data_IF_611561778782
#
_entry.id   IF_611561778782
#
_cell.length_a   1.000
_cell.length_b   1.000
_cell.length_c   1.000
_cell.angle_alpha   90.00
_cell.angle_beta   90.00
_cell.angle_gamma   90.00
#
_symmetry.space_group_name_H-M   'P 1'
#
loop_
_entity.id
_entity.type
_entity.pdbx_description
1 polymer ?
#
# COMPACT_ATOMS: atom_id res chain seq x y z
N UNK A 1 4.34 21.42 8.40
CA UNK A 1 3.75 20.26 7.69
C UNK A 1 4.24 19.44 8.54
N UNK A 2 3.42 18.57 9.11
CA UNK A 2 4.05 17.21 9.57
C UNK A 2 4.68 15.93 8.87
N UNK A 3 5.61 15.64 8.74
CA UNK A 3 6.03 13.93 8.04
C UNK A 3 5.14 13.32 8.61
N UNK A 4 4.47 11.99 8.24
CA UNK A 4 3.89 11.08 9.10
C UNK A 4 4.91 10.09 9.07
N UNK A 5 4.81 10.12 10.85
CA UNK A 5 5.92 8.90 11.37
C UNK A 5 5.73 7.54 11.20
N UNK A 6 6.51 6.78 11.07
CA UNK A 6 6.40 5.12 10.83
C UNK A 6 5.08 4.31 11.54
N UNK A 7 5.14 4.58 13.06
CA UNK A 7 4.29 4.59 13.62
C UNK A 7 2.82 4.95 13.32
N UNK A 8 2.40 6.07 12.80
CA UNK A 8 1.30 6.58 12.37
C UNK A 8 1.14 5.79 10.86
N UNK A 9 1.82 5.64 10.18
CA UNK A 9 1.78 4.95 8.85
C UNK A 9 1.22 3.44 9.29
N UNK A 10 1.94 2.16 10.51
CA UNK A 10 1.36 1.39 11.17
C UNK A 10 0.26 1.10 11.07
N UNK A 11 -0.18 1.99 12.47
CA UNK A 11 -1.49 2.20 12.80
C UNK A 11 -2.52 2.43 11.82
N UNK A 12 -1.86 3.37 10.80
CA UNK A 12 -3.29 3.68 9.62
C UNK A 12 -3.45 2.30 8.79
N UNK A 13 -2.55 1.86 8.29
CA UNK A 13 -2.32 0.27 7.81
C UNK A 13 -3.14 -0.79 8.90
N UNK A 14 -3.00 -0.76 10.10
CA UNK A 14 -3.78 -1.86 10.51
C UNK A 14 -4.87 -1.16 10.71
N UNK A 15 -5.37 -0.31 10.56
CA UNK A 15 -7.04 -0.01 11.08
C UNK A 15 -7.85 -0.08 9.92
N UNK A 16 -6.98 0.49 8.65
CA UNK A 16 -7.61 0.12 7.06
C UNK A 16 -7.74 -1.36 6.79
N UNK A 17 -6.89 -2.39 7.31
CA UNK A 17 -6.87 -3.62 6.96
C UNK A 17 -7.84 -4.58 7.99
N UNK A 18 -7.97 -4.12 9.23
CA UNK A 18 -8.89 -4.36 9.69
C UNK A 18 -10.43 -4.08 9.68
N UNK A 19 -10.61 -3.00 9.46
CA UNK A 19 -11.58 -2.24 8.61
C UNK A 19 -12.56 -3.41 7.17
N UNK A 20 -11.36 -3.99 6.59
CA UNK A 20 -11.83 -4.62 5.41
C UNK A 20 -12.19 -6.23 6.12
N UNK A 21 -11.43 -6.42 6.87
CA UNK A 21 -11.27 -7.65 7.09
C UNK A 21 -13.24 -7.88 7.95
N UNK A 22 -13.41 -7.21 8.72
CA UNK A 22 -14.69 -7.02 9.60
C UNK A 22 -15.66 -6.70 8.65
N UNK A 23 -15.82 -6.24 7.61
CA UNK A 23 -16.67 -5.58 6.20
C UNK A 23 -16.99 -6.55 5.15
N UNK A 24 -15.54 -7.17 4.55
CA UNK A 24 -15.93 -7.59 2.86
C UNK A 24 -15.35 -9.19 3.49
N UNK A 25 -13.88 -9.10 4.31
CA UNK A 25 -13.37 -10.67 4.35
C UNK A 25 -13.63 -11.85 6.10
N UNK A 26 -13.57 -12.84 5.69
CA UNK A 26 -13.73 -13.53 6.42
C UNK A 26 -12.38 -14.39 7.09
N UNK A 27 -12.39 -14.77 8.53
CA UNK A 27 -11.19 -15.05 9.17
C UNK A 27 -10.73 -14.24 10.14
N UNK A 28 -9.78 -15.07 11.29
CA UNK A 28 -9.40 -14.34 12.23
C UNK A 28 -7.82 -13.98 12.13
N UNK A 29 -8.00 -12.43 11.39
CA UNK A 29 -6.88 -11.26 11.10
C UNK A 29 -6.09 -11.03 12.81
N UNK A 30 -4.96 -11.49 12.61
CA UNK A 30 -3.90 -11.07 13.65
C UNK A 30 -2.85 -9.65 13.16
N UNK A 31 -2.97 -8.95 13.40
CA UNK A 31 -1.78 -7.63 13.04
C UNK A 31 -0.74 -8.09 13.86
N UNK A 32 1.11 -7.85 13.22
CA UNK A 32 2.13 -8.47 14.06
C UNK A 32 2.48 -6.96 13.95
N UNK A 33 3.50 -6.84 14.90
CA UNK A 33 4.85 -5.52 15.33
C UNK A 33 5.24 -5.17 13.83
N UNK A 34 5.21 -3.88 13.24
CA UNK A 34 5.28 -2.91 11.93
C UNK A 34 6.98 -2.94 12.09
N UNK A 35 7.56 -2.89 11.23
CA UNK A 35 8.91 -2.60 10.93
C UNK A 35 9.59 -1.67 9.94
N UNK A 36 10.68 -1.43 9.80
CA UNK A 36 11.09 -0.69 8.62
C UNK A 36 11.85 -1.29 7.62
N UNK A 37 11.80 -1.77 6.56
CA UNK A 37 12.71 -2.40 5.43
C UNK A 37 13.27 -1.62 4.22
N UNK A 38 14.53 -1.43 4.05
CA UNK A 38 15.27 -1.20 2.82
C UNK A 38 16.02 -1.56 2.54
N UNK A 39 15.82 -3.44 2.51
CA UNK A 39 16.53 -4.16 1.91
C UNK A 39 15.60 -4.77 0.44
N UNK A 40 16.40 -5.45 -0.29
CA UNK A 40 15.92 -6.12 -1.41
C UNK A 40 15.55 -7.06 -0.81
N UNK A 41 13.72 -7.71 -1.12
CA UNK A 41 13.36 -8.71 -1.15
C UNK A 41 13.30 -9.66 -1.93
N UNK A 42 13.45 -10.79 -1.35
CA UNK A 42 13.56 -12.51 -2.67
C UNK A 42 12.49 -12.75 -1.77
N UNK A 43 11.62 -13.50 -3.18
CA UNK A 43 10.25 -14.78 -2.56
C UNK A 43 10.45 -15.87 -4.01
N UNK A 44 10.31 -16.28 -3.03
CA UNK A 44 9.84 -17.90 -3.65
C UNK A 44 9.02 -17.90 -4.49
N UNK A 45 7.63 -18.34 -4.25
CA UNK A 45 6.64 -18.43 -4.64
C UNK A 45 5.33 -17.68 -4.04
N UNK A 46 5.11 -16.80 -4.60
CA UNK A 46 4.18 -15.44 -4.29
C UNK A 46 3.15 -14.80 -4.86
N UNK A 47 2.58 -14.15 -4.29
CA UNK A 47 1.86 -12.97 -4.95
C UNK A 47 2.08 -11.60 -4.51
N UNK A 48 2.40 -10.50 -5.55
CA UNK A 48 2.50 -9.11 -5.12
C UNK A 48 1.85 -8.49 -6.01
N UNK A 49 1.26 -7.27 -5.18
CA UNK A 49 0.27 -5.96 -5.61
C UNK A 49 1.00 -4.87 -5.51
N UNK A 50 1.05 -4.13 -6.05
CA UNK A 50 1.67 -2.80 -6.20
C UNK A 50 0.63 -1.97 -6.89
N UNK A 51 0.54 -0.56 -5.88
CA UNK A 51 -0.01 0.67 -5.93
C UNK A 51 0.88 2.04 -6.03
N UNK A 52 1.01 2.99 -6.87
CA UNK A 52 1.33 3.69 -6.91
C UNK A 52 0.85 5.20 -6.30
N UNK A 53 1.03 6.16 -5.71
CA UNK A 53 0.76 7.33 -5.18
C UNK A 53 1.20 8.44 -6.10
N UNK A 54 0.42 9.66 -6.26
CA UNK A 54 1.01 10.37 -6.97
C UNK A 54 0.41 12.22 -5.96
N UNK A 55 0.63 12.91 -6.39
CA UNK A 55 -0.24 14.29 -5.62
C UNK A 55 1.64 15.20 -4.76
N UNK A 56 0.44 15.23 -3.73
CA UNK A 56 1.39 16.26 -2.79
C UNK A 56 2.28 14.99 -2.55
N UNK A 57 1.98 13.70 -1.69
CA UNK A 57 3.04 13.06 -2.11
C UNK A 57 3.12 12.03 -2.92
N UNK A 58 4.65 11.06 -3.01
CA UNK A 58 4.70 10.33 -3.91
C UNK A 58 4.73 8.71 -2.91
N UNK A 59 5.17 7.99 -3.81
CA UNK A 59 5.37 6.44 -3.30
C UNK A 59 4.72 5.58 -3.51
N UNK A 60 4.30 4.32 -2.87
CA UNK A 60 3.74 3.37 -3.41
C UNK A 60 2.85 2.50 -2.19
N UNK A 61 2.09 1.74 -2.01
CA UNK A 61 1.67 0.79 -1.56
C UNK A 61 1.11 -0.59 -1.75
N UNK A 62 1.50 -1.72 -1.14
CA UNK A 62 1.86 -2.94 -1.62
C UNK A 62 1.39 -3.84 -0.46
N UNK A 63 0.68 -5.02 -1.22
CA UNK A 63 0.24 -6.14 -0.87
C UNK A 63 1.07 -7.38 -1.19
N UNK A 64 1.18 -8.42 -0.12
CA UNK A 64 2.32 -9.35 -0.55
C UNK A 64 2.08 -10.51 -0.13
N UNK A 65 1.76 -11.74 -0.40
CA UNK A 65 1.42 -13.19 0.23
C UNK A 65 1.87 -14.49 -0.72
N UNK A 66 1.81 -15.54 -0.38
CA UNK A 66 2.42 -16.76 -0.82
C UNK A 66 0.96 -16.91 -1.42
N UNK A 67 1.17 -18.02 -2.42
CA UNK A 67 -0.02 -18.39 -3.12
C UNK A 67 -1.54 -18.82 -2.54
N UNK A 68 -1.04 -19.39 -1.37
CA UNK A 68 -1.75 -20.68 -0.80
C UNK A 68 -2.69 -19.24 0.32
N UNK A 69 -1.62 -18.26 0.72
CA UNK A 69 -2.96 -17.19 0.63
C UNK A 69 -3.47 -15.97 -0.03
N UNK A 70 -2.96 -16.03 -1.20
CA UNK A 70 -3.90 -15.27 -2.14
C UNK A 70 -4.79 -16.28 -2.86
N UNK A 71 -4.75 -17.32 -2.58
CA UNK A 71 -6.21 -18.36 -2.39
C UNK A 71 -7.31 -17.94 -1.54
N UNK A 72 -6.95 -17.91 -0.55
CA UNK A 72 -7.67 -18.12 0.96
C UNK A 72 -8.52 -16.32 0.49
N UNK A 73 -7.51 -15.59 0.77
CA UNK A 73 -8.04 -14.45 0.47
C UNK A 73 -9.46 -13.69 -1.32
N UNK A 74 -8.73 -14.67 -1.45
CA UNK A 74 -9.77 -14.17 -2.89
C UNK A 74 -10.70 -15.89 -2.37
N UNK A 75 -10.71 -16.55 -1.89
CA UNK A 75 -11.98 -17.13 -1.80
C UNK A 75 -12.88 -16.23 -0.53
N UNK A 76 -12.61 -15.98 0.46
CA UNK A 76 -13.20 -14.96 1.22
C UNK A 76 -13.54 -13.88 0.62
N UNK A 77 -12.86 -13.22 -0.34
CA UNK A 77 -13.84 -12.13 -0.53
C UNK A 77 -14.88 -12.63 -1.89
N UNK A 78 -14.53 -13.23 -2.66
CA UNK A 78 -15.45 -13.80 -3.78
C UNK A 78 -16.37 -14.72 -3.56
N UNK A 79 -16.28 -15.06 -2.12
CA UNK A 79 -17.20 -16.57 -1.46
C UNK A 79 -16.91 -17.65 -2.50
N UNK A 80 -15.89 -17.67 -2.86
CA UNK A 80 -16.20 -18.92 -3.86
C UNK A 80 -15.30 -19.87 -3.70
N UNK A 81 -14.95 -21.11 -3.54
CA UNK A 81 -13.45 -21.47 -3.39
C UNK A 81 -12.56 -21.93 -4.55
N UNK A 82 -11.44 -21.59 -4.40
CA UNK A 82 -10.56 -21.84 -5.02
C UNK A 82 -9.28 -22.74 -5.02
N UNK A 83 -8.67 -23.20 -5.64
CA UNK A 83 -7.38 -24.57 -5.80
C UNK A 83 -6.33 -24.30 -6.02
N UNK A 84 -6.10 -23.07 -6.38
CA UNK A 84 -5.04 -22.33 -6.91
C UNK A 84 -4.60 -21.36 -7.23
N UNK A 85 -3.73 -20.36 -7.68
CA UNK A 85 -3.74 -18.99 -8.14
C UNK A 85 -4.27 -19.21 -9.84
N UNK A 86 -5.14 -17.94 -10.03
CA UNK A 86 -5.68 -18.15 -11.40
C UNK A 86 -6.02 -16.85 -11.64
N UNK A 87 -6.18 -16.36 -12.93
CA UNK A 87 -6.97 -14.67 -12.92
C UNK A 87 -7.71 -14.29 -12.32
N UNK A 88 -8.49 -15.08 -11.63
CA UNK A 88 -9.48 -14.25 -10.68
C UNK A 88 -9.30 -14.65 -9.34
N UNK A 89 -8.18 -15.18 -9.01
CA UNK A 89 -7.62 -15.25 -7.75
C UNK A 89 -6.43 -14.04 -7.84
N UNK A 90 -5.98 -13.28 -8.91
CA UNK A 90 -5.09 -12.37 -9.16
C UNK A 90 -5.92 -10.89 -9.08
N UNK A 91 -7.03 -10.71 -9.45
CA UNK A 91 -8.01 -9.88 -9.62
C UNK A 91 -8.57 -9.80 -8.85
N UNK A 92 -8.67 -10.41 -7.45
CA UNK A 92 -9.36 -10.43 -6.11
C UNK A 92 -8.26 -10.08 -5.35
N UNK A 93 -6.52 -10.35 -5.84
CA UNK A 93 -5.27 -9.64 -4.73
C UNK A 93 -5.65 -8.06 -5.29
N UNK A 94 -5.76 -7.78 -6.33
CA UNK A 94 -5.59 -6.45 -6.91
C UNK A 94 -6.88 -5.62 -5.89
N UNK A 95 -8.07 -6.24 -6.39
CA UNK A 95 -8.94 -5.42 -5.58
C UNK A 95 -9.18 -5.47 -3.98
N UNK A 96 -8.41 -6.48 -3.55
CA UNK A 96 -8.13 -6.11 -1.90
C UNK A 96 -6.93 -5.09 -1.65
N UNK A 97 -5.66 -5.29 -2.33
CA UNK A 97 -5.14 -4.07 -2.50
C UNK A 97 -5.44 -3.04 -2.59
N UNK A 98 -6.53 -2.50 -3.21
CA UNK A 98 -7.04 -1.44 -3.81
C UNK A 98 -8.17 -0.81 -2.82
N UNK A 99 -8.87 -1.57 -2.42
CA UNK A 99 -9.17 -1.18 -1.25
C UNK A 99 -8.54 -1.04 -0.08
N UNK A 100 -7.29 -1.50 0.40
CA UNK A 100 -6.67 -1.61 1.69
C UNK A 100 -5.65 -0.46 1.40
N UNK A 101 -5.56 0.26 -0.05
CA UNK A 101 -4.54 1.12 0.18
C UNK A 101 -5.23 2.59 -0.08
N UNK A 102 -6.61 1.96 -0.82
CA UNK A 102 -7.43 3.83 -1.16
C UNK A 102 -8.05 3.62 0.19
N UNK A 103 -8.36 3.04 1.30
CA UNK A 103 -8.65 3.64 2.44
C UNK A 103 -7.46 4.33 3.09
N UNK A 104 -6.75 3.30 3.01
CA UNK A 104 -5.21 4.04 3.74
C UNK A 104 -4.84 5.43 3.00
N UNK A 105 -5.28 6.02 1.72
CA UNK A 105 -5.19 6.84 0.64
C UNK A 105 -6.20 8.07 1.47
N UNK A 106 -7.29 7.62 1.59
CA UNK A 106 -8.39 8.29 2.11
C UNK A 106 -8.32 8.81 3.40
N UNK A 107 -8.12 8.11 4.47
CA UNK A 107 -7.36 8.83 5.59
C UNK A 107 -6.59 9.76 5.55
N UNK A 108 -5.22 9.35 4.71
CA UNK A 108 -4.05 10.76 4.56
C UNK A 108 -4.51 11.68 3.92
N UNK A 109 -5.62 11.84 3.09
CA UNK A 109 -5.92 13.09 2.48
C UNK A 109 -6.79 14.28 3.71
N UNK A 110 -7.03 13.51 4.34
CA UNK A 110 -7.83 14.31 6.02
C UNK A 110 -6.99 15.17 6.20
N UNK A 111 -5.33 15.00 6.13
CA UNK A 111 -4.08 15.89 6.94
C UNK A 111 -3.32 16.60 6.07
N UNK A 112 -3.06 15.61 4.82
CA UNK A 112 -2.23 16.21 4.17
C UNK A 112 -2.25 16.61 2.75
N UNK A 113 -3.75 16.63 1.83
CA UNK A 113 -3.99 17.46 0.90
C UNK A 113 -4.66 15.91 -0.15
N UNK A 114 -4.08 16.61 -1.54
CA UNK A 114 -5.07 15.15 -2.58
C UNK A 114 -3.97 14.53 -2.64
N UNK A 115 -4.43 13.20 -2.63
CA UNK A 115 -3.42 12.03 -3.11
C UNK A 115 -4.41 11.52 -4.08
N UNK A 116 -3.78 10.87 -5.17
CA UNK A 116 -3.97 10.18 -6.46
C UNK A 116 -3.73 8.76 -6.51
N UNK A 117 -4.06 7.71 -6.61
CA UNK A 117 -3.32 6.07 -6.76
C UNK A 117 -3.36 5.86 -8.17
N UNK A 118 -2.70 4.86 -8.65
CA UNK A 118 -2.60 4.03 -9.93
C UNK A 118 -3.17 2.92 -9.60
N UNK A 119 -3.33 2.47 -10.90
CA UNK A 119 -4.46 0.99 -11.08
C UNK A 119 -3.35 -0.31 -10.22
N UNK A 120 -4.02 -1.00 -9.72
CA UNK A 120 -2.78 -1.62 -9.37
C UNK A 120 -1.80 -2.82 -10.08
N UNK A 121 -0.58 -3.47 -10.12
CA UNK A 121 -0.33 -3.95 -10.72
C UNK A 121 0.58 -5.37 -9.98
N UNK A 122 -0.21 -6.37 -10.42
CA UNK A 122 0.11 -7.78 -9.80
C UNK A 122 1.19 -9.08 -10.50
N UNK A 123 2.01 -9.28 -9.82
CA UNK A 123 2.89 -9.76 -10.13
C UNK A 123 2.63 -11.19 -9.53
N UNK A 124 2.49 -12.42 -10.00
CA UNK A 124 2.81 -13.66 -9.72
C UNK A 124 3.69 -14.55 -10.35
N UNK A 125 4.95 -15.27 -9.81
CA UNK A 125 5.71 -16.07 -9.82
C UNK A 125 6.91 -16.40 -8.80
N UNK A 126 7.71 -17.30 -9.13
CA UNK A 126 8.55 -18.00 -8.22
C UNK A 126 10.11 -17.24 -8.65
N UNK A 127 10.70 -17.31 -7.55
CA UNK A 127 12.26 -16.78 -7.35
C UNK A 127 12.46 -15.21 -8.14
N UNK A 128 11.62 -14.51 -7.78
CA UNK A 128 11.84 -13.20 -8.23
C UNK A 128 12.61 -12.18 -6.96
N UNK A 129 13.21 -11.15 -7.07
CA UNK A 129 13.37 -10.23 -6.00
C UNK A 129 12.97 -9.04 -5.85
N UNK A 130 12.19 -8.30 -5.55
CA UNK A 130 11.46 -6.91 -5.81
C UNK A 130 12.82 -5.71 -5.28
N UNK A 131 13.22 -4.54 -5.32
CA UNK A 131 14.25 -3.77 -5.11
C UNK A 131 13.66 -2.37 -5.43
N UNK A 132 13.77 -1.72 -4.47
CA UNK A 132 13.34 -0.35 -4.24
C UNK A 132 14.62 0.53 -4.62
N UNK A 133 14.01 1.56 -5.47
CA UNK A 133 15.14 2.55 -5.87
C UNK A 133 15.01 3.82 -5.49
N UNK A 134 15.04 4.20 -4.65
CA UNK A 134 15.30 5.41 -3.72
C UNK A 134 15.62 5.56 -1.89
N UNK A 135 15.55 6.66 -1.43
CA UNK A 135 15.88 6.93 -0.49
C UNK A 135 15.02 6.53 1.19
N UNK A 136 13.89 6.40 0.55
CA UNK A 136 12.82 6.43 1.18
C UNK A 136 12.67 4.69 2.30
N UNK A 137 12.92 4.31 3.09
CA UNK A 137 12.49 2.69 3.73
C UNK A 137 10.86 2.64 3.43
N UNK A 138 10.28 1.38 3.12
CA UNK A 138 8.87 0.93 3.29
C UNK A 138 8.63 0.77 5.01
N UNK A 139 7.65 0.90 5.13
CA UNK A 139 6.93 0.70 6.28
C UNK A 139 6.06 -0.82 5.79
N UNK A 140 6.16 -1.43 6.85
CA UNK A 140 5.88 -2.90 6.23
C UNK A 140 5.10 -3.27 7.97
N UNK A 141 3.67 -3.53 7.68
CA UNK A 141 2.65 -4.51 8.76
C UNK A 141 2.83 -5.77 8.35
N UNK A 142 3.18 -6.96 8.82
CA UNK A 142 2.89 -7.95 8.68
C UNK A 142 1.57 -8.54 9.62
N UNK A 143 0.83 -9.37 8.46
CA UNK A 143 -0.28 -9.90 9.26
C UNK A 143 -0.24 -11.12 9.02
N UNK A 144 -1.59 -12.28 9.78
CA UNK A 144 -1.87 -13.75 9.79
C UNK A 144 -3.26 -13.72 9.46
N UNK A 145 -3.77 -14.36 9.08
CA UNK A 145 -4.94 -14.52 8.61
C UNK A 145 -5.36 -16.18 8.66
N UNK A 146 -5.74 -17.01 9.72
CA UNK A 146 -6.09 -18.44 10.06
C UNK A 146 -5.06 -19.08 9.88
N UNK A 147 -3.54 -18.04 10.12
CA UNK A 147 -2.35 -18.64 10.01
C UNK A 147 -1.50 -18.75 8.81
N UNK A 148 -2.32 -18.21 7.93
CA UNK A 148 -1.13 -17.84 6.64
C UNK A 148 -1.18 -16.19 6.98
N UNK A 149 0.32 -16.23 6.53
CA UNK A 149 1.08 -14.45 6.96
C UNK A 149 0.70 -13.95 4.83
N UNK A 150 0.78 -12.59 5.61
CA UNK A 150 0.85 -11.93 4.35
C UNK A 150 1.69 -10.35 4.74
N UNK A 151 1.66 -9.12 4.12
CA UNK A 151 2.12 -8.05 4.36
C UNK A 151 1.33 -7.11 3.47
N UNK A 152 0.99 -6.15 4.11
CA UNK A 152 0.79 -4.54 3.62
C UNK A 152 2.51 -3.67 3.69
N UNK A 153 2.27 -2.81 3.07
CA UNK A 153 3.92 -2.43 2.82
C UNK A 153 3.56 -0.50 2.31
N UNK A 154 3.43 0.50 2.85
CA UNK A 154 3.77 1.76 2.36
C UNK A 154 5.20 2.17 2.56
N UNK A 155 5.13 3.22 1.43
CA UNK A 155 6.23 3.93 1.69
C UNK A 155 5.71 5.50 0.83
N UNK A 156 6.02 6.16 1.59
CA UNK A 156 5.70 7.96 1.06
C UNK A 156 6.67 8.83 1.33
N UNK A 157 7.08 9.64 0.63
CA UNK A 157 7.52 10.99 0.14
C UNK A 157 6.84 12.10 -0.15
N UNK A 158 7.12 13.22 0.80
CA UNK A 158 6.43 14.51 -0.36
C UNK A 158 6.93 14.95 -1.06
N UNK A 159 6.33 15.07 -1.92
CA UNK A 159 6.79 15.37 -3.57
C UNK A 159 7.31 16.78 -3.73
N UNK A 160 8.69 16.81 -3.76
CA UNK A 160 9.66 18.17 -3.71
C UNK A 160 9.74 18.79 -5.10
N UNK A 161 9.25 18.31 -6.19
CA UNK A 161 8.65 18.90 -7.35
C UNK A 161 7.65 19.68 -7.21
N UNK A 162 6.03 19.10 -6.82
CA UNK A 162 5.27 20.19 -6.46
C UNK A 162 5.49 21.09 -5.50
N UNK A 163 6.47 20.59 -4.24
CA UNK A 163 6.41 22.13 -3.48
C UNK A 163 7.56 23.12 -4.55
N UNK A 164 8.47 22.81 -5.08
CA UNK A 164 8.92 23.94 -5.75
C UNK A 164 8.34 24.20 -6.67
N UNK A 165 7.16 24.08 -7.57
CA UNK A 165 6.72 24.67 -8.09
C UNK A 165 5.73 25.53 -7.45
N UNK A 166 4.95 25.06 -6.26
CA UNK A 166 4.42 25.79 -5.45
C UNK A 166 5.11 27.16 -4.65
N UNK A 167 6.72 27.13 -4.36
CA UNK A 167 7.59 28.28 -4.30
C UNK A 167 7.75 28.97 -5.29
N UNK A 168 7.74 28.70 -6.29
CA UNK A 168 8.12 29.45 -7.64
C UNK A 168 6.96 29.99 -7.48
N UNK A 169 5.48 29.85 -7.87
CA UNK A 169 4.36 30.18 -8.32
C UNK A 169 4.12 31.39 -7.05
N UNK A 170 4.52 31.14 -5.92
CA UNK A 170 4.10 31.73 -4.93
C UNK A 170 4.86 33.25 -4.88
N UNK A 171 6.45 33.15 -5.08
CA UNK A 171 7.17 34.11 -5.61
C UNK A 171 6.67 35.20 -6.51
N UNK A 172 6.29 34.51 -7.69
CA UNK A 172 5.96 34.81 -8.77
C UNK A 172 4.46 36.05 -8.35
N UNK A 173 3.59 35.28 -7.71
CA UNK A 173 2.58 36.12 -7.39
C UNK A 173 2.20 37.54 -6.50
N UNK A 174 3.68 37.68 -5.83
CA UNK A 174 3.88 38.25 -4.72
C UNK A 174 4.92 39.26 -5.34
N UNK A 175 5.33 38.73 -6.77
CA UNK A 175 5.90 40.03 -7.21
C UNK A 175 4.83 40.94 -8.20
N UNK A 176 4.01 40.64 -8.64
CA UNK A 176 2.87 41.45 -9.27
C UNK A 176 1.72 42.00 -8.72
N UNK A 177 2.13 41.98 -7.30
CA UNK A 177 1.37 42.67 -6.61
C UNK A 177 1.86 44.17 -5.73
N UNK A 178 3.07 44.15 -6.13
CA UNK A 178 3.84 45.08 -5.56
C UNK A 178 4.02 46.07 -6.92
N UNK A 179 3.73 46.26 -8.02
CA UNK A 179 2.86 47.21 -8.92
C UNK A 179 1.62 47.38 -9.04
#
# INVERSE_FOLDING_TARGET
METFTHDQVVELVRDTTRTLFETMLSGELVALPGYRSSKVEEYEESVFCLIGFTGDYVGSGSLHCSGACAVRLASSLLMTEFEKVDEEVLDAIAEITNMIVGNFKNALEETVGVIGISTPTVIFGHQYAARNFGASEWTAVPFTVDGDAFDVRIRLEKNKEIQRLLERYSIEKASQVQL
#
